data_IF_822784522163
#
_entry.id   IF_822784522163
#
_cell.length_a   1.000
_cell.length_b   1.000
_cell.length_c   1.000
_cell.angle_alpha   90.00
_cell.angle_beta   90.00
_cell.angle_gamma   90.00
#
_symmetry.space_group_name_H-M   'P 1'
#
loop_
_entity.id
_entity.type
_entity.pdbx_description
1 polymer ?
#
# COMPACT_ATOMS: atom_id res chain seq x y z
N UNK A 1 5.95 -22.65 23.11
CA UNK A 1 4.86 -20.99 23.35
C UNK A 1 5.36 -20.03 23.22
N UNK A 2 7.04 -19.71 23.33
CA UNK A 2 8.05 -19.23 23.16
C UNK A 2 8.30 -18.79 21.96
N UNK A 3 8.63 -20.12 21.18
CA UNK A 3 8.94 -20.15 19.54
C UNK A 3 7.64 -19.80 18.57
N UNK A 4 6.34 -19.82 18.87
CA UNK A 4 5.35 -19.74 18.67
C UNK A 4 5.33 -17.70 18.43
N UNK A 5 5.43 -17.01 19.99
CA UNK A 5 5.29 -15.72 19.93
C UNK A 5 6.60 -15.10 19.02
N UNK A 6 7.78 -16.21 18.32
CA UNK A 6 9.10 -15.35 18.37
C UNK A 6 9.10 -15.19 16.65
N UNK A 7 7.81 -16.68 15.63
CA UNK A 7 7.70 -16.47 14.82
C UNK A 7 6.48 -15.16 14.04
N UNK A 8 6.02 -14.86 15.32
CA UNK A 8 4.58 -13.90 14.95
C UNK A 8 5.42 -12.65 14.40
N UNK A 9 6.23 -12.42 15.32
CA UNK A 9 7.14 -10.86 15.44
C UNK A 9 7.96 -10.95 14.29
N UNK A 10 8.10 -11.61 13.13
CA UNK A 10 9.01 -11.48 11.85
C UNK A 10 7.64 -10.57 11.05
N UNK A 11 6.31 -11.17 11.19
CA UNK A 11 5.42 -10.80 10.32
C UNK A 11 5.45 -9.11 10.41
N UNK A 12 5.68 -8.66 11.63
CA UNK A 12 5.16 -7.46 12.30
C UNK A 12 5.78 -6.45 10.99
N UNK A 13 7.07 -6.65 10.51
CA UNK A 13 7.78 -5.80 9.58
C UNK A 13 7.15 -5.71 8.75
N UNK A 14 6.46 -7.02 7.91
CA UNK A 14 6.74 -7.03 6.31
C UNK A 14 5.58 -5.70 5.99
N UNK A 15 4.55 -5.14 6.77
CA UNK A 15 4.16 -4.27 5.68
C UNK A 15 5.32 -3.17 5.01
N UNK A 16 6.47 -2.94 5.95
CA UNK A 16 7.61 -2.06 5.77
C UNK A 16 8.61 -2.68 4.62
N UNK A 17 8.70 -3.90 4.71
CA UNK A 17 9.63 -4.74 3.65
C UNK A 17 9.27 -4.50 2.26
N UNK A 18 7.60 -4.94 2.41
CA UNK A 18 6.54 -4.87 1.48
C UNK A 18 6.89 -4.07 0.56
N UNK A 19 7.19 -2.40 0.80
CA UNK A 19 6.57 -1.24 0.55
C UNK A 19 7.77 -1.19 -0.23
N UNK A 20 9.63 -1.18 0.99
CA UNK A 20 10.87 -1.42 0.03
C UNK A 20 10.50 -2.34 -1.26
N UNK A 21 10.38 -3.57 -0.73
CA UNK A 21 10.57 -4.51 -1.98
C UNK A 21 9.84 -4.18 -3.80
N UNK A 22 8.44 -3.77 -3.13
CA UNK A 22 7.69 -2.89 -4.29
C UNK A 22 8.53 -1.89 -5.20
N UNK A 23 8.75 -0.78 -4.32
CA UNK A 23 9.10 0.76 -4.65
C UNK A 23 10.40 -0.10 -5.45
N UNK A 24 11.44 -0.78 -4.87
CA UNK A 24 12.72 -0.93 -5.33
C UNK A 24 12.92 -2.02 -6.75
N UNK A 25 11.77 -2.59 -6.88
CA UNK A 25 11.61 -3.84 -7.50
C UNK A 25 10.82 -3.30 -9.03
N UNK A 26 9.84 -2.62 -8.79
CA UNK A 26 9.21 -1.75 -9.69
C UNK A 26 9.97 -0.56 -10.24
N UNK A 27 10.64 0.10 -9.41
CA UNK A 27 12.12 1.45 -10.03
C UNK A 27 12.98 0.57 -10.57
N UNK A 28 13.77 -0.60 -10.37
CA UNK A 28 14.72 -1.11 -10.89
C UNK A 28 14.46 -1.68 -12.73
N UNK A 29 12.60 -2.33 -12.59
CA UNK A 29 11.93 -2.70 -13.86
C UNK A 29 11.51 -1.39 -14.70
N UNK A 30 11.37 -0.19 -13.96
CA UNK A 30 11.01 0.47 -14.80
C UNK A 30 12.22 1.37 -15.63
N UNK A 31 13.30 1.46 -15.29
CA UNK A 31 14.63 2.18 -15.20
C UNK A 31 15.31 1.51 -16.77
N UNK A 32 14.78 0.31 -17.07
CA UNK A 32 15.33 -0.57 -17.42
C UNK A 32 14.88 -0.74 -19.36
N UNK A 33 13.22 -0.02 -19.03
CA UNK A 33 12.37 -0.04 -19.99
C UNK A 33 12.66 1.39 -20.79
N UNK A 34 13.39 1.46 -21.90
CA UNK A 34 13.66 2.61 -22.97
C UNK A 34 12.36 3.59 -22.97
N UNK A 35 11.19 3.04 -22.97
CA UNK A 35 10.17 4.33 -23.44
C UNK A 35 8.92 4.30 -22.18
N UNK A 36 9.74 4.03 -20.93
CA UNK A 36 9.00 4.44 -19.41
C UNK A 36 9.37 5.69 -18.77
N UNK A 37 8.62 6.46 -18.56
CA UNK A 37 9.28 7.17 -17.57
C UNK A 37 8.82 7.69 -16.51
N UNK A 38 9.18 7.85 -15.12
CA UNK A 38 7.47 7.91 -13.91
C UNK A 38 7.24 8.99 -14.09
N UNK A 39 7.79 9.95 -14.64
CA UNK A 39 6.85 10.81 -14.69
C UNK A 39 5.35 11.64 -15.18
N UNK A 40 5.76 10.72 -16.61
CA UNK A 40 4.62 10.55 -17.61
C UNK A 40 3.69 9.45 -17.62
N UNK A 41 3.75 8.42 -16.91
CA UNK A 41 3.22 7.04 -16.67
C UNK A 41 3.21 6.72 -15.01
N UNK A 42 1.78 6.18 -14.50
CA UNK A 42 2.00 5.21 -13.42
C UNK A 42 3.16 3.87 -13.17
N UNK A 43 2.79 3.63 -12.06
CA UNK A 43 3.59 2.16 -11.82
C UNK A 43 2.96 1.44 -12.44
N UNK A 44 1.53 0.91 -12.27
CA UNK A 44 0.73 -0.12 -13.37
C UNK A 44 1.01 0.21 -15.00
N UNK A 45 0.85 1.35 -15.24
CA UNK A 45 1.10 1.58 -16.78
C UNK A 45 2.78 1.31 -17.33
N UNK A 46 3.70 0.53 -16.24
CA UNK A 46 4.63 0.13 -16.97
C UNK A 46 4.68 -0.85 -17.82
N UNK A 47 3.27 -1.85 -17.19
CA UNK A 47 2.54 -3.05 -17.74
C UNK A 47 2.72 -2.98 -19.26
N UNK A 48 2.96 -1.87 -19.78
CA UNK A 48 2.37 -1.71 -21.58
C UNK A 48 3.52 -1.94 -22.45
N UNK A 49 4.65 -1.24 -21.69
CA UNK A 49 6.01 -1.51 -22.29
C UNK A 49 7.51 -3.12 -21.89
N UNK A 50 6.22 -3.92 -21.30
CA UNK A 50 6.79 -5.30 -20.99
C UNK A 50 6.37 -6.12 -22.10
N UNK A 51 6.97 -7.33 -22.38
CA UNK A 51 6.86 -8.62 -23.01
C UNK A 51 6.18 -9.23 -21.75
N UNK A 52 5.60 -10.63 -22.70
CA UNK A 52 4.95 -11.80 -21.90
C UNK A 52 5.95 -11.74 -20.17
N UNK A 53 6.88 -12.34 -20.72
CA UNK A 53 7.57 -12.63 -19.76
C UNK A 53 8.02 -11.64 -18.21
N UNK A 54 8.26 -10.48 -18.83
CA UNK A 54 8.52 -9.70 -18.07
C UNK A 54 7.18 -8.74 -17.07
N UNK A 55 5.87 -9.13 -17.66
CA UNK A 55 4.44 -9.23 -17.41
C UNK A 55 4.30 -9.86 -16.24
N UNK A 56 4.65 -10.93 -16.54
CA UNK A 56 4.62 -11.97 -15.36
C UNK A 56 5.35 -11.87 -13.95
N UNK A 57 6.51 -11.47 -14.32
CA UNK A 57 7.24 -10.65 -13.28
C UNK A 57 6.59 -9.77 -12.52
N UNK A 58 6.09 -8.58 -13.52
CA UNK A 58 5.61 -7.39 -12.80
C UNK A 58 4.10 -7.76 -11.93
N UNK A 59 3.44 -8.59 -12.48
CA UNK A 59 2.11 -9.16 -11.47
C UNK A 59 2.41 -10.05 -10.60
N UNK A 60 3.80 -10.61 -10.38
CA UNK A 60 4.43 -11.46 -9.34
C UNK A 60 4.69 -9.99 -8.43
N UNK A 61 5.34 -8.93 -8.53
CA UNK A 61 5.69 -8.32 -7.51
C UNK A 61 4.31 -7.44 -6.79
N UNK A 62 3.03 -7.35 -7.78
CA UNK A 62 1.99 -6.87 -7.06
C UNK A 62 1.31 -8.05 -6.01
N UNK A 63 1.62 -9.27 -6.38
CA UNK A 63 1.08 -10.43 -5.79
C UNK A 63 1.91 -10.56 -4.27
N UNK A 64 3.16 -10.50 -4.46
CA UNK A 64 4.18 -10.69 -3.15
C UNK A 64 3.89 -9.21 -2.39
N UNK A 65 4.04 -8.06 -2.71
CA UNK A 65 3.33 -6.76 -2.07
C UNK A 65 2.18 -7.26 -1.29
N UNK A 66 1.37 -7.46 -1.85
CA UNK A 66 -0.15 -8.41 -0.86
C UNK A 66 0.04 -8.98 -0.08
N UNK A 67 1.13 -9.88 -0.62
CA UNK A 67 1.27 -11.46 0.45
C UNK A 67 1.78 -10.83 1.96
N UNK A 68 2.75 -10.32 1.60
CA UNK A 68 3.65 -9.95 2.78
C UNK A 68 2.74 -8.97 3.76
N UNK A 69 1.36 -7.69 2.70
CA UNK A 69 0.72 -7.07 3.70
C UNK A 69 0.19 -8.13 4.20
N UNK A 70 -0.74 -9.02 3.78
CA UNK A 70 -1.42 -10.15 4.35
C UNK A 70 -1.34 -10.31 5.66
N UNK A 71 0.36 -10.95 5.39
CA UNK A 71 0.44 -11.25 6.87
C UNK A 71 1.19 -10.77 7.98
N UNK A 72 1.29 -9.63 7.48
CA UNK A 72 0.86 -7.66 8.42
C UNK A 72 -0.29 -7.74 9.03
N UNK A 73 -1.39 -7.54 8.24
CA UNK A 73 -2.89 -7.75 8.93
C UNK A 73 -2.77 -8.66 9.36
N UNK A 74 -2.49 -9.90 9.15
CA UNK A 74 -2.55 -10.96 10.18
C UNK A 74 -2.02 -11.42 11.64
N UNK A 75 -0.89 -10.22 11.26
CA UNK A 75 0.04 -9.79 12.88
C UNK A 75 -1.08 -8.88 13.59
N UNK A 76 -1.06 -7.68 12.76
CA UNK A 76 -1.89 -6.50 13.66
C UNK A 76 -3.41 -7.13 13.94
N UNK A 77 -4.16 -8.30 13.14
CA UNK A 77 -5.39 -8.69 14.23
C UNK A 77 -5.22 -9.67 15.43
N UNK A 78 -4.15 -10.43 15.53
CA UNK A 78 -3.70 -11.41 16.50
C UNK A 78 -3.47 -10.69 17.69
N UNK A 79 -3.15 -9.19 17.35
CA UNK A 79 -2.33 -8.15 18.43
C UNK A 79 -3.50 -7.84 18.49
N UNK A 80 -4.50 -7.01 18.08
CA UNK A 80 -5.67 -6.14 19.10
C UNK A 80 -6.99 -7.32 19.18
N UNK A 81 -6.91 -8.34 18.84
CA UNK A 81 -7.61 -8.92 18.70
C UNK A 81 -8.74 -8.52 18.18
N UNK A 82 -9.02 -8.57 16.65
CA UNK A 82 -9.62 -8.22 15.98
C UNK A 82 -10.29 -9.10 15.01
N UNK A 83 -11.50 -9.03 14.72
CA UNK A 83 -12.64 -10.02 14.60
C UNK A 83 -12.46 -9.56 13.11
N UNK A 84 -12.85 -10.56 12.01
CA UNK A 84 -12.62 -10.08 10.66
C UNK A 84 -14.31 -8.85 10.17
N UNK A 85 -14.73 -8.92 11.19
CA UNK A 85 -16.38 -8.23 10.54
C UNK A 85 -16.14 -6.89 11.19
N UNK A 86 -14.53 -6.00 11.94
CA UNK A 86 -14.45 -5.57 12.64
C UNK A 86 -14.01 -4.58 11.58
N UNK A 87 -14.67 -3.20 11.54
CA UNK A 87 -13.86 -1.54 10.58
C UNK A 87 -12.57 -2.12 10.41
N UNK A 88 -11.45 -1.78 11.35
CA UNK A 88 -10.54 -2.02 11.04
C UNK A 88 -9.87 -2.97 10.26
N UNK A 89 -10.29 -4.23 10.47
CA UNK A 89 -10.14 -5.43 9.59
C UNK A 89 -10.39 -5.24 8.00
N UNK A 90 -11.77 -5.14 8.17
CA UNK A 90 -11.89 -5.00 6.57
C UNK A 90 -11.41 -3.90 5.94
N UNK A 91 -11.49 -2.24 6.68
CA UNK A 91 -10.84 -1.51 5.55
C UNK A 91 -8.65 -2.02 4.93
N UNK A 92 -8.11 -2.55 6.31
CA UNK A 92 -7.47 -2.98 6.01
C UNK A 92 -7.32 -4.03 5.29
N UNK A 93 -7.89 -4.53 4.75
CA UNK A 93 -8.27 -6.37 4.47
C UNK A 93 -8.34 -5.90 2.71
N UNK A 94 -9.40 -4.95 2.68
CA UNK A 94 -9.64 -4.28 1.41
C UNK A 94 -8.80 -3.04 0.60
N UNK A 95 -8.08 -2.33 1.75
CA UNK A 95 -7.06 -1.89 1.22
C UNK A 95 -6.10 -2.61 0.62
N UNK A 96 -5.78 -3.84 1.03
CA UNK A 96 -4.37 -4.77 0.68
C UNK A 96 -4.53 -5.90 -0.79
N UNK A 97 -6.02 -5.91 -0.47
CA UNK A 97 -6.29 -6.78 -1.95
C UNK A 97 -6.66 -6.31 -3.11
N UNK A 98 -7.45 -4.53 -2.79
CA UNK A 98 -7.32 -3.74 -3.99
C UNK A 98 -6.31 -3.45 -4.33
N UNK A 99 -5.13 -3.19 -3.60
CA UNK A 99 -3.64 -2.96 -4.06
C UNK A 99 -3.07 -4.15 -4.85
N UNK A 100 -3.14 -5.52 -4.61
CA UNK A 100 -3.09 -6.22 -5.51
C UNK A 100 -3.70 -6.82 -6.63
N UNK A 101 -5.03 -6.08 -6.76
CA UNK A 101 -5.65 -6.39 -8.43
C UNK A 101 -4.78 -5.18 -9.16
N UNK A 102 -4.33 -4.23 -8.62
CA UNK A 102 -3.73 -3.42 -9.63
C UNK A 102 -2.98 -3.38 -10.99
N UNK A 103 -1.87 -4.49 -10.28
CA UNK A 103 -0.73 -5.05 -11.20
C UNK A 103 -1.89 -6.43 -12.44
N UNK A 104 -2.95 -6.42 -11.93
CA UNK A 104 -3.34 -7.26 -12.96
C UNK A 104 -4.91 -6.37 -13.81
N UNK A 105 -5.24 -5.51 -13.62
CA UNK A 105 -5.62 -4.41 -14.48
C UNK A 105 -5.48 -3.24 -14.64
N UNK A 106 -4.48 -3.76 -16.04
CA UNK A 106 -3.64 -1.86 -15.62
C UNK A 106 -4.65 -0.90 -16.91
N UNK A 107 -4.19 0.53 -16.47
CA UNK A 107 -5.71 1.72 -16.65
C UNK A 107 -5.60 1.55 -18.35
N UNK A 108 -4.73 1.08 -19.35
CA UNK A 108 -5.13 1.47 -20.64
C UNK A 108 -5.98 0.35 -21.29
N UNK A 109 -6.33 -0.70 -20.64
CA UNK A 109 -7.01 -1.75 -21.34
C UNK A 109 -8.16 -1.60 -20.60
N UNK A 110 -8.42 -1.44 -18.80
CA UNK A 110 -9.39 -1.34 -18.33
C UNK A 110 -9.01 -0.42 -16.99
N UNK A 111 -9.16 1.41 -17.87
CA UNK A 111 -9.29 2.61 -17.47
C UNK A 111 -10.16 3.12 -15.92
N UNK A 112 -11.47 2.34 -16.14
CA UNK A 112 -12.54 2.30 -15.17
C UNK A 112 -12.29 1.67 -14.39
N UNK A 113 -12.09 0.55 -14.82
CA UNK A 113 -11.89 -0.30 -13.11
C UNK A 113 -10.83 -0.51 -12.11
N UNK A 114 -9.53 0.07 -13.54
CA UNK A 114 -8.18 0.59 -12.45
C UNK A 114 -8.36 1.79 -11.75
N UNK A 115 -8.99 2.96 -12.26
CA UNK A 115 -9.56 3.99 -11.15
C UNK A 115 -10.19 3.65 -10.00
N UNK A 116 -11.21 2.64 -10.54
CA UNK A 116 -12.38 2.27 -8.90
C UNK A 116 -11.21 1.90 -8.42
N UNK A 117 -10.53 0.70 -8.60
CA UNK A 117 -9.61 -0.15 -7.60
C UNK A 117 -8.26 1.27 -6.62
N UNK A 118 -8.18 1.78 -7.57
CA UNK A 118 -6.99 2.58 -7.16
C UNK A 118 -7.98 3.59 -6.17
N UNK A 119 -9.27 4.09 -6.34
CA UNK A 119 -9.78 4.88 -5.54
C UNK A 119 -10.41 4.17 -4.17
N UNK A 120 -10.79 2.44 -4.54
CA UNK A 120 -10.92 1.69 -3.21
C UNK A 120 -10.11 1.77 -2.38
N UNK A 121 -9.00 1.59 -3.31
CA UNK A 121 -7.44 1.08 -2.62
C UNK A 121 -7.09 2.24 -1.58
N UNK A 122 -7.19 3.69 -2.26
CA UNK A 122 -7.07 5.09 -1.31
C UNK A 122 -7.69 5.39 -0.12
N UNK A 123 -9.11 4.91 -0.81
CA UNK A 123 -9.92 5.85 0.46
C UNK A 123 -9.54 4.09 1.85
N UNK A 124 -9.51 3.03 1.34
CA UNK A 124 -9.57 2.42 2.21
C UNK A 124 -8.63 2.04 3.30
N UNK A 125 -7.28 2.65 2.42
CA UNK A 125 -6.41 2.85 3.13
C UNK A 125 -6.27 4.29 4.38
N UNK A 126 -7.01 5.56 3.68
CA UNK A 126 -6.78 6.13 4.77
C UNK A 126 -7.61 6.08 6.44
N UNK A 127 -9.01 5.50 6.15
CA UNK A 127 -9.97 4.46 7.03
C UNK A 127 -9.12 3.37 7.81
N UNK A 128 -8.15 2.88 6.92
CA UNK A 128 -7.42 1.87 7.63
C UNK A 128 -6.42 2.39 9.12
N UNK A 129 -5.60 3.88 8.30
CA UNK A 129 -4.56 4.57 9.60
C UNK A 129 -5.33 5.27 10.40
N UNK A 130 -6.68 5.92 10.22
CA UNK A 130 -7.69 6.11 11.32
C UNK A 130 -8.20 5.36 12.27
N UNK A 131 -8.91 4.14 11.57
CA UNK A 131 -9.13 3.06 12.79
C UNK A 131 -8.20 2.54 13.61
N UNK A 132 -7.02 2.17 12.63
CA UNK A 132 -5.96 1.78 13.54
C UNK A 132 -5.23 2.67 14.37
N UNK A 133 -5.05 3.57 14.23
CA UNK A 133 -4.67 4.93 14.95
C UNK A 133 -5.25 4.77 16.52
N UNK A 134 -6.78 4.88 16.16
CA UNK A 134 -7.31 4.98 17.40
C UNK A 134 -7.22 3.70 18.43
N UNK A 135 -6.82 2.22 18.09
CA UNK A 135 -7.01 1.14 18.37
C UNK A 135 -5.81 1.34 20.03
N UNK A 136 -4.57 2.37 19.74
CA UNK A 136 -3.22 2.82 20.11
C UNK A 136 -3.77 3.74 21.85
N UNK A 137 -5.44 4.47 21.12
CA UNK A 137 -5.54 4.93 22.66
C UNK A 137 -4.31 6.49 23.26
N UNK A 138 -3.63 6.18 22.19
CA UNK A 138 -2.45 7.67 21.85
C UNK A 138 -3.00 9.07 21.10
N UNK A 139 -3.51 9.59 21.98
CA UNK A 139 -4.32 11.08 20.97
C UNK A 139 -3.38 11.49 20.12
N UNK A 140 -2.18 11.74 20.31
CA UNK A 140 -1.19 12.54 19.64
C UNK A 140 -0.27 11.47 18.57
N UNK A 141 -1.26 10.52 18.54
CA UNK A 141 -0.82 9.29 17.54
C UNK A 141 -2.05 9.35 16.50
N UNK A 142 -2.71 10.00 17.15
CA UNK A 142 -4.48 9.99 16.35
C UNK A 142 -4.65 11.13 15.84
N UNK A 143 -4.18 12.05 16.41
CA UNK A 143 -3.60 13.54 15.70
C UNK A 143 -2.68 13.27 14.84
N UNK A 144 -1.69 12.99 14.74
CA UNK A 144 -0.46 12.38 13.88
C UNK A 144 -1.18 11.90 12.44
N UNK A 145 -2.05 11.19 12.88
CA UNK A 145 -2.90 10.08 11.79
C UNK A 145 -3.72 11.32 11.02
N UNK A 146 -4.54 12.03 11.76
CA UNK A 146 -5.45 12.83 11.17
C UNK A 146 -4.84 14.02 10.37
N UNK A 147 -3.34 14.32 10.69
CA UNK A 147 -2.74 15.54 10.17
C UNK A 147 -2.29 14.53 8.83
N UNK A 148 -1.47 13.28 8.67
CA UNK A 148 -1.05 12.97 7.69
C UNK A 148 -2.03 12.70 6.77
N UNK A 149 -3.33 12.04 7.18
CA UNK A 149 -4.05 11.86 6.19
C UNK A 149 -4.47 12.98 5.48
N UNK A 150 -4.88 14.35 6.30
CA UNK A 150 -5.16 15.60 5.42
C UNK A 150 -4.20 15.35 4.53
N UNK A 151 -3.10 15.33 4.70
CA UNK A 151 -1.66 15.80 3.69
C UNK A 151 -1.80 14.53 2.48
N UNK A 152 -2.21 13.31 2.71
CA UNK A 152 -2.46 12.59 1.83
C UNK A 152 -3.86 13.06 1.11
N UNK A 153 -4.90 12.97 1.55
CA UNK A 153 -5.77 13.67 1.02
C UNK A 153 -5.58 15.13 -0.08
N UNK A 154 -5.06 16.03 0.55
CA UNK A 154 -4.62 16.97 -0.28
C UNK A 154 -3.65 16.55 -1.25
N UNK A 155 -2.64 15.94 -1.00
CA UNK A 155 -2.02 15.79 -2.14
C UNK A 155 -2.40 14.65 -3.46
N UNK A 156 -3.48 13.70 -3.02
CA UNK A 156 -4.27 13.22 -4.10
C UNK A 156 -5.15 14.02 -4.93
N UNK A 157 -5.75 15.02 -3.98
CA UNK A 157 -6.67 16.17 -4.83
C UNK A 157 -6.00 16.84 -5.40
N UNK A 158 -4.69 17.33 -5.70
CA UNK A 158 -3.57 18.03 -6.32
C UNK A 158 -3.07 16.93 -7.57
N UNK A 159 -2.35 15.71 -7.15
CA UNK A 159 -2.42 15.26 -8.51
C UNK A 159 -3.46 14.41 -9.64
N UNK A 160 -4.96 13.84 -8.75
CA UNK A 160 -5.59 14.15 -9.58
C UNK A 160 -6.59 15.78 -10.59
N UNK A 161 -6.39 16.85 -9.83
CA UNK A 161 -6.84 17.93 -10.31
C UNK A 161 -6.28 17.90 -11.33
N UNK A 162 -4.72 18.14 -11.70
CA UNK A 162 -3.69 18.76 -12.22
C UNK A 162 -3.70 17.60 -13.02
N UNK A 163 -3.88 16.53 -13.32
CA UNK A 163 -3.57 15.25 -14.45
C UNK A 163 -2.27 14.79 -14.26
N UNK A 164 -1.94 15.34 -12.19
CA UNK A 164 -0.12 14.64 -12.19
C UNK A 164 -0.19 13.74 -11.96
N UNK A 165 -1.16 12.52 -11.91
CA UNK A 165 -1.10 11.38 -11.77
C UNK A 165 -0.50 10.07 -12.34
N UNK A 166 0.69 10.01 -11.59
CA UNK A 166 1.95 9.41 -12.37
C UNK A 166 2.92 8.61 -11.66
N UNK A 167 3.92 7.56 -11.52
CA UNK A 167 4.85 7.05 -10.45
C UNK A 167 5.13 7.50 -9.70
N UNK A 168 5.90 9.02 -9.70
CA UNK A 168 6.13 9.81 -8.52
C UNK A 168 4.93 9.96 -7.68
N UNK A 169 3.79 10.65 -8.38
CA UNK A 169 2.92 10.31 -7.02
C UNK A 169 2.12 9.25 -6.52
N UNK A 170 2.33 8.34 -7.11
CA UNK A 170 2.60 6.75 -6.37
C UNK A 170 3.57 6.82 -5.49
N UNK A 171 4.33 6.75 -5.47
CA UNK A 171 5.69 6.71 -4.99
C UNK A 171 5.45 7.61 -3.44
N UNK A 172 5.16 8.67 -3.85
CA UNK A 172 5.08 10.32 -2.39
C UNK A 172 3.97 9.17 -1.48
N UNK A 173 2.44 8.63 -2.26
CA UNK A 173 1.94 8.13 -1.35
C UNK A 173 2.55 6.98 -0.96
N UNK A 174 3.34 5.79 -1.51
CA UNK A 174 3.59 4.39 -0.79
C UNK A 174 4.89 4.99 -0.13
N UNK A 175 5.15 6.60 0.45
CA UNK A 175 6.44 6.88 1.32
C UNK A 175 5.62 8.01 2.52
N UNK A 176 4.27 8.24 2.51
CA UNK A 176 3.60 8.59 3.33
C UNK A 176 3.04 7.68 4.25
N UNK A 177 2.95 6.02 3.52
CA UNK A 177 2.13 5.36 4.41
C UNK A 177 3.09 4.73 4.80
N UNK A 178 4.49 4.20 3.89
CA UNK A 178 5.66 3.93 4.62
C UNK A 178 5.85 4.91 6.48
N UNK A 179 5.82 5.84 6.28
CA UNK A 179 6.28 6.81 7.56
C UNK A 179 5.40 6.26 8.39
N UNK A 180 3.84 6.38 8.16
CA UNK A 180 3.31 6.13 9.29
C UNK A 180 2.70 4.86 9.66
N UNK A 181 3.37 3.86 8.63
CA UNK A 181 3.49 2.38 9.59
C UNK A 181 4.94 2.37 10.30
N UNK A 182 5.89 2.70 9.93
CA UNK A 182 6.88 3.18 10.40
C UNK A 182 6.76 3.47 12.04
N UNK A 183 6.40 4.53 12.43
CA UNK A 183 6.04 4.78 13.75
C UNK A 183 4.96 4.13 14.02
N UNK A 184 3.70 3.31 13.75
CA UNK A 184 2.43 2.75 14.40
C UNK A 184 3.70 1.59 14.55
N UNK A 185 4.49 0.79 13.95
CA UNK A 185 4.99 -0.41 14.18
C UNK A 185 6.22 -0.47 15.43
N UNK A 186 7.09 1.12 15.10
CA UNK A 186 7.57 0.84 16.35
C UNK A 186 7.09 1.18 17.82
N UNK A 187 6.04 1.75 17.85
CA UNK A 187 5.80 2.45 18.99
C UNK A 187 4.47 2.05 19.30
N UNK A 188 3.45 0.99 18.71
CA UNK A 188 2.28 0.69 19.49
C UNK A 188 2.45 -0.65 19.00
N UNK A 189 3.43 -1.55 17.91
CA UNK A 189 2.92 -2.98 17.87
C UNK A 189 3.83 -3.64 18.68
N UNK A 190 4.47 -3.44 20.27
CA UNK A 190 5.59 -3.80 20.50
C UNK A 190 4.69 -5.18 21.82
#
# INVERSE_FOLDING_TARGET
>A
MEESKNRLTIFKYNAILSILFFLSSTFYMGVQIKNYNFSDYTISQLSYFLNRDQLSVFNFLFFIKSFLDLSFAYYVFKFYNLRLKTLPALTLLIAILSFGLLGFFPTNQFFLIHLTIFVVTFFSWIFSQYTLSKLTNDENFVHFSKILILVEFITANIFLFFNYFNAISETVFCLLIFVWLTIFIGRYLK
#
